data_IF_641907783609
#
_entry.id   IF_641907783609
#
_cell.length_a   1.000
_cell.length_b   1.000
_cell.length_c   1.000
_cell.angle_alpha   90.00
_cell.angle_beta   90.00
_cell.angle_gamma   90.00
#
_symmetry.space_group_name_H-M   'P 1'
#
loop_
_entity.id
_entity.type
_entity.pdbx_description
1 polymer ?
#
# COMPACT_ATOMS: atom_id res chain seq x y z
N UNK A 1 -26.60 -81.33 -16.86
CA UNK A 1 -25.29 -82.13 -15.82
C UNK A 1 -23.84 -81.62 -16.18
N UNK A 2 -23.52 -81.35 -15.27
CA UNK A 2 -22.37 -80.22 -15.24
C UNK A 2 -21.45 -80.40 -15.96
N UNK A 3 -20.29 -79.11 -16.14
CA UNK A 3 -19.06 -79.14 -16.37
C UNK A 3 -18.37 -77.60 -15.93
N UNK A 4 -18.25 -78.04 -15.12
CA UNK A 4 -17.36 -76.80 -14.96
C UNK A 4 -16.20 -76.28 -15.64
N UNK A 5 -16.10 -74.99 -15.92
CA UNK A 5 -14.26 -74.96 -16.17
C UNK A 5 -13.73 -73.62 -15.22
N UNK A 6 -12.55 -73.90 -14.68
CA UNK A 6 -12.07 -73.10 -14.00
C UNK A 6 -11.54 -71.96 -14.61
N UNK A 7 -11.55 -70.63 -13.84
CA UNK A 7 -11.02 -69.47 -13.84
C UNK A 7 -9.95 -69.23 -13.36
N UNK A 8 -8.34 -69.45 -13.97
CA UNK A 8 -7.46 -68.88 -13.62
C UNK A 8 -7.08 -67.58 -13.16
N UNK A 9 -7.09 -66.99 -11.75
CA UNK A 9 -6.71 -65.77 -10.76
C UNK A 9 -5.83 -65.95 -11.49
N UNK A 10 -4.53 -64.89 -12.48
CA UNK A 10 -3.82 -64.21 -12.59
C UNK A 10 -3.01 -63.06 -11.70
N UNK A 11 -2.71 -63.36 -10.70
CA UNK A 11 -2.04 -62.05 -9.39
C UNK A 11 -1.08 -61.22 -10.69
N UNK A 12 -1.63 -60.22 -10.51
CA UNK A 12 -0.83 -59.03 -10.71
C UNK A 12 0.19 -58.73 -9.60
N UNK A 13 1.52 -58.83 -9.52
CA UNK A 13 2.39 -58.54 -9.20
C UNK A 13 2.55 -57.26 -9.26
N UNK A 14 2.33 -55.91 -8.66
CA UNK A 14 2.31 -54.34 -8.70
C UNK A 14 4.20 -54.25 -8.23
N UNK A 15 5.06 -54.23 -9.16
CA UNK A 15 6.49 -53.86 -8.72
C UNK A 15 6.34 -52.59 -7.65
N UNK A 16 6.59 -52.77 -6.49
CA UNK A 16 6.63 -51.82 -5.40
C UNK A 16 8.08 -51.04 -6.37
N UNK A 17 7.71 -49.68 -6.70
CA UNK A 17 8.88 -48.42 -6.84
C UNK A 17 9.55 -48.78 -5.42
N UNK A 18 10.17 -48.35 -5.15
CA UNK A 18 11.47 -47.63 -4.60
C UNK A 18 11.20 -46.16 -4.99
N UNK A 19 10.31 -45.48 -3.84
CA UNK A 19 10.44 -44.45 -3.51
C UNK A 19 11.85 -43.74 -2.85
N UNK A 20 12.38 -43.10 -4.13
CA UNK A 20 13.61 -42.24 -3.71
C UNK A 20 12.92 -41.37 -2.95
N UNK A 21 13.52 -41.09 -1.80
CA UNK A 21 13.52 -40.20 -0.55
C UNK A 21 13.76 -38.36 -1.36
N UNK A 22 12.70 -37.63 -1.29
CA UNK A 22 13.39 -36.54 -1.83
C UNK A 22 14.44 -35.77 -1.27
N UNK A 23 15.47 -35.48 -1.41
CA UNK A 23 16.71 -34.67 -1.10
C UNK A 23 16.23 -34.29 0.33
N UNK A 24 16.29 -34.03 1.02
CA UNK A 24 16.14 -32.97 2.58
C UNK A 24 16.21 -31.43 1.70
N UNK A 25 15.11 -30.73 1.73
CA UNK A 25 15.44 -29.35 1.60
C UNK A 25 16.67 -28.54 2.32
N UNK A 26 17.61 -28.51 1.28
CA UNK A 26 18.79 -27.79 2.49
C UNK A 26 18.41 -26.57 3.56
N UNK A 27 18.96 -27.02 4.48
CA UNK A 27 18.81 -25.86 5.30
C UNK A 27 19.24 -24.53 4.98
N UNK A 28 18.67 -23.58 4.77
CA UNK A 28 18.77 -22.14 4.32
C UNK A 28 19.25 -21.45 6.11
N UNK A 29 20.68 -21.06 5.20
CA UNK A 29 21.38 -20.16 7.05
C UNK A 29 20.21 -19.24 7.32
N UNK A 30 20.50 -19.37 8.44
CA UNK A 30 19.39 -18.24 9.07
C UNK A 30 20.28 -16.78 9.04
N UNK A 31 20.03 -15.58 9.10
CA UNK A 31 20.87 -14.30 8.90
C UNK A 31 21.92 -14.07 10.10
N UNK A 32 22.62 -13.97 9.81
CA UNK A 32 23.38 -13.32 10.71
C UNK A 32 23.31 -12.38 11.75
N UNK A 33 23.27 -12.59 12.94
CA UNK A 33 23.08 -11.52 14.17
C UNK A 33 23.40 -10.24 14.41
N UNK A 34 24.60 -10.19 13.57
CA UNK A 34 25.63 -8.67 13.16
C UNK A 34 25.67 -9.28 11.57
N UNK A 35 25.50 -7.99 11.44
CA UNK A 35 26.01 -7.46 9.59
C UNK A 35 27.16 -7.15 9.77
N UNK A 36 27.92 -7.04 8.26
CA UNK A 36 29.35 -6.95 8.05
C UNK A 36 29.43 -5.60 7.35
N UNK A 37 30.17 -4.56 8.93
CA UNK A 37 30.09 -3.39 7.90
C UNK A 37 30.96 -3.12 6.44
N UNK A 38 30.14 -2.55 5.30
CA UNK A 38 30.86 -2.22 4.12
C UNK A 38 30.82 -0.58 4.03
N UNK A 39 32.35 0.32 4.30
CA UNK A 39 32.34 1.80 4.10
C UNK A 39 32.65 2.17 2.79
N UNK A 40 32.77 1.39 1.99
CA UNK A 40 32.91 1.30 0.49
C UNK A 40 31.30 2.00 -0.19
N UNK A 41 30.52 1.74 0.43
CA UNK A 41 29.13 2.21 0.19
C UNK A 41 28.64 3.40 0.63
N UNK A 42 28.39 4.59 -0.65
CA UNK A 42 28.16 5.75 0.06
C UNK A 42 29.69 6.65 0.31
N UNK A 43 30.85 6.46 0.46
CA UNK A 43 32.15 7.05 0.74
C UNK A 43 32.28 7.16 2.33
N UNK A 44 32.09 6.42 2.65
CA UNK A 44 31.89 6.61 4.51
C UNK A 44 33.55 6.63 5.13
N UNK A 45 33.30 8.03 5.68
CA UNK A 45 35.16 8.55 6.48
C UNK A 45 34.91 8.86 7.50
N UNK A 46 35.48 8.96 8.90
CA UNK A 46 35.59 9.58 9.91
C UNK A 46 34.85 8.46 10.62
N UNK A 47 34.47 9.02 12.31
CA UNK A 47 33.94 8.07 13.15
C UNK A 47 32.83 8.01 12.89
N UNK A 48 32.39 6.64 13.46
CA UNK A 48 31.27 6.34 13.41
C UNK A 48 30.38 5.56 14.48
N UNK A 49 29.26 5.05 14.19
CA UNK A 49 28.69 4.12 15.47
C UNK A 49 27.88 2.99 14.80
N UNK A 50 28.08 1.52 15.39
CA UNK A 50 27.02 0.74 14.84
C UNK A 50 26.44 0.34 15.34
N UNK A 51 25.11 -0.19 15.04
CA UNK A 51 24.14 -1.45 15.84
C UNK A 51 24.90 -2.92 14.94
N UNK A 52 23.52 -3.60 15.13
CA UNK A 52 23.33 -5.16 14.77
C UNK A 52 23.49 -4.90 12.86
N UNK A 53 22.82 -4.09 12.60
CA UNK A 53 22.28 -4.33 10.84
C UNK A 53 22.44 -2.77 10.63
N UNK A 54 22.87 -1.43 11.08
CA UNK A 54 23.06 -0.28 10.85
C UNK A 54 24.74 0.93 11.12
N UNK A 55 25.03 0.91 10.25
CA UNK A 55 25.98 2.06 10.49
C UNK A 55 25.62 3.60 10.62
N UNK A 56 26.23 4.37 11.24
CA UNK A 56 25.87 6.52 11.06
C UNK A 56 27.22 6.86 11.51
N UNK A 57 27.24 7.86 10.47
CA UNK A 57 28.48 8.62 9.83
C UNK A 57 28.11 9.89 9.95
N UNK A 58 28.78 10.82 10.55
CA UNK A 58 29.85 10.57 11.87
C UNK A 58 28.84 10.35 13.40
N UNK A 59 29.86 9.62 13.78
CA UNK A 59 29.51 9.04 15.03
C UNK A 59 29.24 10.34 15.71
N UNK A 60 27.70 10.81 16.83
CA UNK A 60 27.64 12.20 17.51
C UNK A 60 26.45 11.54 18.04
N UNK A 61 25.65 12.27 19.13
CA UNK A 61 24.82 12.59 20.08
C UNK A 61 23.48 12.28 19.73
N UNK A 62 23.43 12.45 18.29
CA UNK A 62 22.20 11.49 17.58
C UNK A 62 22.25 10.20 17.20
N UNK A 63 22.91 9.83 17.02
CA UNK A 63 23.81 8.23 16.47
C UNK A 63 23.22 7.29 17.03
N UNK A 64 22.73 6.98 18.70
CA UNK A 64 22.45 6.24 19.34
C UNK A 64 20.60 6.18 19.31
N UNK A 65 20.22 7.23 19.34
CA UNK A 65 19.06 7.52 18.98
C UNK A 65 18.55 6.56 17.66
N UNK A 66 19.13 7.29 16.65
CA UNK A 66 18.82 6.60 15.10
C UNK A 66 18.96 5.24 14.78
N UNK A 67 20.28 4.79 15.62
CA UNK A 67 20.31 2.84 15.22
C UNK A 67 19.12 2.35 16.27
N UNK A 68 18.70 2.95 17.36
CA UNK A 68 18.14 2.64 17.90
C UNK A 68 16.41 2.46 17.38
N UNK A 69 15.95 3.33 16.56
CA UNK A 69 14.62 3.36 15.97
C UNK A 69 15.26 2.51 14.95
N UNK A 70 16.19 2.52 13.84
CA UNK A 70 16.46 1.83 13.12
C UNK A 70 16.07 0.24 12.87
N UNK A 71 17.27 0.16 14.02
CA UNK A 71 17.23 -1.49 14.49
C UNK A 71 15.76 -1.87 14.76
N UNK A 72 15.17 -1.41 15.40
CA UNK A 72 13.21 -1.95 15.61
C UNK A 72 12.58 -1.72 14.29
N UNK A 73 13.06 -0.68 13.62
CA UNK A 73 11.94 -0.77 11.94
C UNK A 73 13.14 -2.28 11.12
N UNK A 74 13.58 -2.53 11.40
CA UNK A 74 14.45 -3.71 11.12
C UNK A 74 13.74 -4.88 11.53
N UNK A 75 13.79 -4.92 12.60
CA UNK A 75 12.85 -5.96 13.63
C UNK A 75 11.70 -6.19 13.21
N UNK A 76 10.71 -5.06 12.72
CA UNK A 76 9.60 -5.25 12.26
C UNK A 76 9.27 -5.49 10.73
N UNK A 77 10.31 -5.26 10.55
CA UNK A 77 9.72 -5.60 8.92
C UNK A 77 10.36 -6.60 8.34
N UNK A 78 11.60 -6.72 8.25
CA UNK A 78 12.61 -7.46 7.85
C UNK A 78 12.36 -8.97 8.66
N UNK A 79 12.31 -8.93 10.30
CA UNK A 79 12.17 -10.18 10.88
C UNK A 79 11.15 -10.75 11.33
N UNK A 80 10.07 -9.43 11.62
CA UNK A 80 8.38 -10.03 11.58
C UNK A 80 7.78 -9.75 10.68
N UNK A 81 8.32 -9.24 8.86
CA UNK A 81 7.07 -9.04 8.15
C UNK A 81 7.70 -9.91 6.45
N UNK A 82 9.30 -10.06 6.63
CA UNK A 82 9.85 -10.58 6.27
C UNK A 82 9.53 -10.38 4.77
N UNK A 83 10.26 -8.65 5.04
CA UNK A 83 10.75 -7.73 3.95
C UNK A 83 12.11 -8.38 4.04
N UNK A 84 12.45 -7.86 2.34
CA UNK A 84 13.93 -8.16 1.69
C UNK A 84 14.94 -7.32 2.87
N UNK A 85 16.24 -7.94 3.38
CA UNK A 85 17.38 -7.03 3.93
C UNK A 85 17.69 -6.23 3.29
N UNK A 86 17.83 -5.03 3.93
CA UNK A 86 18.32 -3.75 2.78
C UNK A 86 20.29 -4.36 2.88
N UNK A 87 20.23 -4.89 4.16
CA UNK A 87 21.94 -5.76 3.48
C UNK A 87 22.09 -6.38 2.92
N UNK A 88 21.60 -7.01 2.13
CA UNK A 88 21.66 -7.82 1.10
C UNK A 88 21.72 -6.94 -0.45
N UNK A 89 22.54 -7.56 -1.07
CA UNK A 89 22.80 -6.92 -2.56
C UNK A 89 21.51 -7.25 -3.30
N UNK A 90 20.54 -6.82 -3.95
CA UNK A 90 19.78 -6.97 -4.95
C UNK A 90 20.03 -7.94 -5.45
N UNK A 91 21.01 -7.73 -6.65
CA UNK A 91 21.82 -9.08 -7.31
C UNK A 91 22.10 -9.79 -6.91
N UNK A 92 21.57 -10.68 -5.38
CA UNK A 92 21.56 -11.91 -5.29
C UNK A 92 20.07 -12.27 -5.13
N UNK A 93 18.83 -11.34 -5.35
CA UNK A 93 17.80 -11.35 -5.07
C UNK A 93 17.22 -12.72 -6.47
N UNK A 94 18.04 -13.23 -6.78
CA UNK A 94 17.37 -14.65 -7.14
C UNK A 94 17.64 -16.44 -7.20
N UNK A 95 18.45 -16.55 -6.15
CA UNK A 95 17.81 -17.41 -5.55
C UNK A 95 16.99 -17.97 -4.36
N UNK A 96 16.32 -19.11 -4.27
CA UNK A 96 15.85 -19.44 -3.41
C UNK A 96 15.87 -19.94 -2.15
N UNK A 97 16.91 -18.80 -1.74
CA UNK A 97 18.28 -18.88 -0.28
C UNK A 97 19.45 -17.62 -0.80
N UNK A 98 19.20 -16.87 0.17
CA UNK A 98 20.19 -15.69 0.67
C UNK A 98 20.63 -16.13 1.41
N UNK A 99 22.04 -16.19 0.21
CA UNK A 99 23.35 -17.12 1.16
C UNK A 99 24.58 -15.53 1.76
N UNK A 100 23.57 -14.30 1.57
CA UNK A 100 24.76 -13.24 1.83
C UNK A 100 25.73 -12.71 0.55
N UNK A 101 27.03 -12.15 0.89
CA UNK A 101 27.23 -11.36 2.20
C UNK A 101 26.14 -10.71 2.59
N UNK A 102 25.87 -10.55 4.07
CA UNK A 102 25.39 -9.98 4.96
C UNK A 102 25.73 -8.47 4.98
N UNK A 103 25.59 -7.05 4.50
CA UNK A 103 26.08 -6.01 4.88
C UNK A 103 25.50 -4.94 5.75
N UNK A 104 26.06 -3.88 6.78
CA UNK A 104 25.28 -2.75 7.51
C UNK A 104 24.74 -1.81 6.74
N UNK A 105 23.68 -1.84 6.83
CA UNK A 105 23.24 -0.38 5.92
C UNK A 105 23.77 0.71 6.51
N UNK A 106 24.45 1.74 5.75
CA UNK A 106 24.96 2.91 6.04
C UNK A 106 23.74 4.18 6.18
N UNK A 107 24.00 4.78 7.06
CA UNK A 107 23.46 6.59 7.43
C UNK A 107 24.82 7.43 6.92
N UNK A 108 24.31 8.17 6.64
CA UNK A 108 25.30 9.74 6.36
C UNK A 108 24.40 10.46 6.84
N UNK A 109 24.70 11.69 8.23
CA UNK A 109 24.23 12.67 8.61
C UNK A 109 24.93 13.44 7.98
N UNK A 110 24.22 14.84 7.06
CA UNK A 110 24.46 15.41 6.42
C UNK A 110 24.05 17.17 6.58
N UNK A 111 24.31 18.54 6.33
CA UNK A 111 23.89 19.25 6.51
C UNK A 111 22.95 19.49 5.48
N UNK A 112 21.94 20.20 5.63
CA UNK A 112 20.74 20.96 5.12
C UNK A 112 21.21 21.55 3.55
N UNK A 113 22.25 22.00 3.59
CA UNK A 113 23.10 22.61 2.47
C UNK A 113 23.63 21.84 1.54
N UNK A 114 23.70 20.48 2.22
CA UNK A 114 23.93 19.46 0.73
C UNK A 114 22.84 19.11 0.23
N UNK A 115 21.52 18.85 1.01
CA UNK A 115 20.08 18.21 0.25
C UNK A 115 18.75 19.56 0.30
N UNK A 116 18.92 20.55 -0.19
CA UNK A 116 18.58 21.62 -0.41
C UNK A 116 17.47 21.17 -0.64
N UNK A 117 16.48 21.46 0.12
CA UNK A 117 14.66 21.19 -0.17
C UNK A 117 14.42 19.36 -0.29
N UNK A 118 14.88 18.76 0.49
CA UNK A 118 15.01 17.39 1.19
C UNK A 118 15.29 17.08 2.53
N UNK A 119 14.28 16.47 3.49
CA UNK A 119 14.81 15.78 4.87
C UNK A 119 15.68 14.68 5.15
N UNK A 120 15.76 13.90 3.81
CA UNK A 120 16.64 13.02 3.84
C UNK A 120 16.63 12.20 2.11
N UNK A 121 17.06 11.69 1.99
CA UNK A 121 17.57 10.61 0.60
C UNK A 121 17.75 9.05 0.52
N UNK A 122 17.28 8.17 0.08
CA UNK A 122 18.27 6.99 -0.07
C UNK A 122 18.59 7.39 -1.30
N UNK A 123 19.93 6.82 -1.84
CA UNK A 123 21.28 6.66 -2.51
C UNK A 123 21.18 5.42 -2.55
N UNK A 124 21.91 5.00 -3.94
CA UNK A 124 22.18 3.65 -4.33
C UNK A 124 23.79 3.50 -4.94
N UNK A 125 23.79 2.42 -4.48
CA UNK A 125 25.16 2.02 -5.12
C UNK A 125 25.23 0.66 -5.84
N UNK A 126 24.39 1.26 -7.56
CA UNK A 126 23.88 0.03 -8.77
C UNK A 126 25.30 -0.83 -9.12
N UNK A 127 26.43 -0.51 -8.87
CA UNK A 127 27.87 -1.57 -8.95
C UNK A 127 27.47 -2.56 -7.70
N UNK A 128 27.58 -2.20 -6.35
CA UNK A 128 27.18 -3.30 -5.14
C UNK A 128 25.85 -4.18 -5.18
N UNK A 129 24.97 -3.10 -5.55
CA UNK A 129 23.53 -3.60 -5.63
C UNK A 129 22.97 -3.03 -3.99
N UNK A 130 23.52 -2.46 -3.38
CA UNK A 130 23.15 -2.07 -2.32
C UNK A 130 22.81 -0.49 -1.89
N UNK A 131 21.77 -0.60 -1.29
CA UNK A 131 20.91 1.10 -0.60
C UNK A 131 21.88 1.67 0.67
N UNK A 132 22.03 3.28 0.79
CA UNK A 132 22.62 3.70 1.95
C UNK A 132 21.49 5.24 2.20
N UNK A 133 21.62 5.26 3.21
CA UNK A 133 20.74 6.38 3.42
C UNK A 133 21.71 7.92 3.79
N UNK A 134 21.26 9.21 3.20
CA UNK A 134 21.74 10.27 3.76
C UNK A 134 20.33 11.51 4.16
N UNK A 135 20.62 11.29 5.82
CA UNK A 135 19.95 12.47 6.30
C UNK A 135 20.16 13.84 6.94
N UNK A 136 19.29 14.78 6.72
CA UNK A 136 19.52 16.17 7.31
C UNK A 136 19.87 16.06 9.08
N UNK A 137 20.56 16.43 9.43
CA UNK A 137 21.01 16.68 11.15
C UNK A 137 19.78 16.59 11.35
N UNK A 138 18.92 17.39 11.46
CA UNK A 138 17.48 18.23 12.03
C UNK A 138 16.84 16.77 12.15
N UNK A 139 16.61 15.84 11.53
CA UNK A 139 15.96 14.49 11.26
C UNK A 139 16.66 13.48 11.43
N UNK A 140 17.70 13.29 11.94
CA UNK A 140 18.03 12.20 12.67
C UNK A 140 17.61 11.37 13.06
N UNK A 141 16.60 11.74 14.13
CA UNK A 141 16.05 11.08 15.20
C UNK A 141 14.42 11.36 15.06
N UNK A 142 14.13 11.65 13.21
CA UNK A 142 12.25 12.03 13.59
C UNK A 142 12.49 10.70 12.55
N UNK A 143 11.63 9.78 13.14
CA UNK A 143 11.02 8.69 12.20
C UNK A 143 10.39 8.47 11.05
N UNK A 144 9.44 9.41 10.99
CA UNK A 144 8.77 9.89 9.48
C UNK A 144 9.76 9.84 8.84
N UNK A 145 10.81 10.51 8.34
CA UNK A 145 11.96 10.67 7.74
C UNK A 145 12.90 9.71 7.87
N UNK A 146 13.25 8.95 8.70
CA UNK A 146 14.87 7.90 8.75
C UNK A 146 14.05 6.38 8.23
N UNK A 147 12.70 6.24 8.73
CA UNK A 147 12.12 5.01 8.59
C UNK A 147 11.17 5.11 7.03
N UNK A 148 11.05 6.03 6.34
CA UNK A 148 10.44 6.51 5.02
C UNK A 148 12.05 6.20 4.18
N UNK A 149 12.89 6.67 4.66
CA UNK A 149 14.26 6.20 3.85
C UNK A 149 14.54 4.69 3.97
N UNK A 150 14.64 4.34 5.47
CA UNK A 150 14.32 3.06 5.49
C UNK A 150 13.62 2.31 4.48
N UNK A 151 12.20 2.47 3.99
CA UNK A 151 10.81 1.68 3.52
C UNK A 151 11.64 1.75 1.67
N UNK A 152 12.42 3.08 1.52
CA UNK A 152 13.38 2.80 0.20
C UNK A 152 14.32 2.06 -0.35
N UNK A 153 15.17 2.26 0.83
CA UNK A 153 15.79 0.74 0.90
C UNK A 153 15.85 -0.74 0.90
N UNK A 154 14.51 -1.15 1.56
CA UNK A 154 13.69 -2.26 1.11
C UNK A 154 12.85 -2.46 0.15
N UNK A 155 12.63 -1.24 -0.58
CA UNK A 155 11.92 -1.42 -1.61
C UNK A 155 13.07 -1.62 -2.98
N UNK A 156 14.36 -1.43 -2.69
CA UNK A 156 15.53 -1.11 -3.50
C UNK A 156 15.90 -2.78 -3.54
N UNK A 157 15.79 -3.22 -2.40
CA UNK A 157 16.59 -4.88 -2.53
C UNK A 157 15.99 -5.43 -2.80
N UNK A 158 14.62 -5.38 -2.65
CA UNK A 158 13.69 -6.50 -3.55
C UNK A 158 13.88 -6.58 -5.03
N UNK A 159 14.91 -5.86 -5.90
CA UNK A 159 14.65 -5.81 -7.61
C UNK A 159 13.92 -5.37 -8.07
N UNK A 160 12.70 -6.29 -8.01
CA UNK A 160 11.81 -5.82 -9.37
C UNK A 160 11.54 -5.01 -9.49
N UNK A 161 11.09 -3.77 -9.31
CA UNK A 161 10.34 -2.39 -9.60
C UNK A 161 12.13 -1.57 -9.58
N UNK A 162 13.22 -2.35 -9.88
CA UNK A 162 14.36 -1.44 -10.21
C UNK A 162 14.38 -1.51 -12.12
N UNK A 163 14.29 -0.45 -12.63
CA UNK A 163 14.32 -0.17 -13.70
C UNK A 163 13.00 0.08 -14.74
N UNK A 164 11.62 -0.05 -13.86
CA UNK A 164 10.53 -0.01 -14.37
C UNK A 164 9.92 1.32 -13.97
N UNK A 165 10.02 2.07 -14.87
CA UNK A 165 9.51 3.83 -14.81
C UNK A 165 8.33 4.34 -14.37
N UNK A 166 7.53 2.86 -14.55
CA UNK A 166 5.99 3.33 -14.25
C UNK A 166 5.73 2.81 -12.65
N UNK A 167 6.91 2.30 -11.96
CA UNK A 167 6.48 2.21 -10.40
C UNK A 167 7.21 3.64 -9.88
N UNK A 168 7.81 4.08 -10.34
CA UNK A 168 8.44 5.61 -9.84
C UNK A 168 7.68 6.63 -8.68
N UNK A 169 6.55 6.30 -8.74
CA UNK A 169 6.03 7.65 -8.23
C UNK A 169 5.33 6.35 -6.71
N UNK A 170 5.30 5.20 -7.13
CA UNK A 170 5.24 4.28 -6.19
C UNK A 170 5.95 4.20 -4.46
N UNK A 171 7.19 4.41 -5.11
CA UNK A 171 8.03 4.20 -4.48
C UNK A 171 7.84 5.30 -3.32
N UNK A 172 7.45 6.51 -3.34
CA UNK A 172 7.34 7.29 -2.16
C UNK A 172 6.39 7.05 -1.32
N UNK A 173 5.15 6.49 -2.01
CA UNK A 173 3.69 5.91 -1.61
C UNK A 173 4.33 4.62 -0.64
N UNK A 174 4.93 3.42 -1.34
CA UNK A 174 5.36 2.48 -0.26
C UNK A 174 6.51 3.03 1.14
N UNK A 175 7.15 4.07 1.13
CA UNK A 175 7.86 4.52 1.73
C UNK A 175 7.31 5.34 2.77
N UNK A 176 6.25 6.05 2.59
CA UNK A 176 5.40 6.71 3.19
C UNK A 176 4.69 5.79 3.89
N UNK A 177 3.83 4.53 3.62
CA UNK A 177 3.35 3.48 3.80
C UNK A 177 4.34 3.15 5.06
N UNK A 178 5.22 2.90 4.74
CA UNK A 178 6.31 1.85 5.54
C UNK A 178 6.12 2.86 7.19
N UNK A 179 6.49 3.95 6.87
CA UNK A 179 7.03 4.99 8.43
C UNK A 179 5.60 5.25 9.15
N UNK A 180 4.59 5.21 8.28
CA UNK A 180 3.36 5.40 9.18
C UNK A 180 2.87 4.23 9.83
N UNK A 181 3.08 2.62 9.06
CA UNK A 181 3.43 1.80 9.53
C UNK A 181 3.56 1.22 11.13
N UNK A 182 4.83 1.80 10.85
CA UNK A 182 6.41 1.75 11.85
C UNK A 182 5.63 2.95 13.46
N UNK A 183 4.95 4.01 12.84
CA UNK A 183 4.56 5.31 13.67
C UNK A 183 3.26 5.10 14.60
N UNK A 184 2.34 4.41 13.67
CA UNK A 184 1.35 4.67 14.03
C UNK A 184 0.49 3.72 14.38
N UNK A 185 0.61 2.48 13.80
CA UNK A 185 -0.32 1.09 13.88
C UNK A 185 0.76 0.08 14.84
N UNK A 186 -0.51 -1.13 15.59
CA UNK A 186 0.42 -2.15 16.24
C UNK A 186 1.16 -2.63 15.94
N UNK A 187 1.27 -2.55 14.45
CA UNK A 187 1.90 -3.74 13.74
C UNK A 187 3.91 -3.77 14.43
N UNK A 188 4.18 -2.54 14.29
CA UNK A 188 5.49 -2.50 14.63
C UNK A 188 5.82 -1.84 16.62
N UNK A 189 5.09 -2.34 17.46
CA UNK A 189 4.53 -1.87 18.93
C UNK A 189 5.37 -2.86 19.69
N UNK A 190 5.57 -4.35 19.21
CA UNK A 190 6.22 -5.10 19.88
C UNK A 190 7.97 -4.83 19.96
N UNK A 191 8.25 -4.32 18.59
CA UNK A 191 10.14 -3.81 18.36
C UNK A 191 10.09 -2.74 19.03
N UNK A 192 9.28 -1.62 18.71
CA UNK A 192 9.48 -0.38 19.35
C UNK A 192 9.65 -0.48 21.08
N UNK A 193 8.58 -1.16 21.29
CA UNK A 193 8.15 -1.53 22.89
C UNK A 193 9.32 -1.93 23.33
N UNK A 194 10.39 -3.62 22.87
CA UNK A 194 11.57 -3.96 22.95
C UNK A 194 12.81 -2.88 22.98
N UNK A 195 12.39 -2.03 22.30
CA UNK A 195 13.72 -0.73 21.95
C UNK A 195 13.21 0.32 23.44
N UNK A 196 11.82 0.27 24.15
CA UNK A 196 11.56 1.64 24.99
C UNK A 196 11.09 2.74 24.02
N UNK A 197 10.91 2.37 22.44
CA UNK A 197 10.44 3.77 21.72
C UNK A 197 9.01 3.77 21.88
N UNK A 198 8.37 5.43 21.61
CA UNK A 198 7.19 5.63 21.77
C UNK A 198 6.38 5.04 20.37
N UNK A 199 4.71 5.23 20.67
CA UNK A 199 4.08 5.53 19.35
C UNK A 199 3.91 6.95 19.18
N UNK A 200 3.67 7.10 17.77
CA UNK A 200 3.32 8.51 17.70
C UNK A 200 1.93 8.52 16.49
N UNK A 201 1.55 9.54 15.85
CA UNK A 201 0.50 9.97 15.07
C UNK A 201 0.60 9.46 13.60
N UNK A 202 -0.49 9.52 13.01
CA UNK A 202 -0.03 9.21 11.86
C UNK A 202 0.07 10.17 10.85
N UNK A 203 0.63 9.85 9.92
CA UNK A 203 1.16 10.56 8.89
C UNK A 203 0.08 10.79 8.00
N UNK A 204 -1.19 10.54 7.83
CA UNK A 204 -2.07 10.94 6.69
C UNK A 204 -2.42 12.63 6.58
N UNK A 205 -2.88 12.67 5.73
CA UNK A 205 -2.96 14.42 5.60
C UNK A 205 -4.44 13.86 4.52
N UNK A 206 -5.27 14.79 5.51
CA UNK A 206 -6.67 14.00 4.97
C UNK A 206 -7.31 14.88 4.22
N UNK A 207 -6.78 16.43 4.13
CA UNK A 207 -6.92 17.50 3.09
C UNK A 207 -6.80 17.24 2.18
N UNK A 208 -5.66 16.43 1.89
CA UNK A 208 -4.88 15.78 0.30
C UNK A 208 -6.03 14.83 0.27
N UNK A 209 -6.00 13.83 0.98
CA UNK A 209 -6.40 12.30 0.70
C UNK A 209 -7.56 12.28 0.09
N UNK A 210 -8.52 12.84 0.80
CA UNK A 210 -9.92 13.31 0.75
C UNK A 210 -10.42 14.22 -0.01
N UNK A 211 -10.01 15.71 0.00
CA UNK A 211 -10.18 16.47 -0.43
C UNK A 211 -9.90 17.20 -1.94
N UNK A 212 -8.90 15.93 -2.24
CA UNK A 212 -8.24 15.64 -3.91
C UNK A 212 -8.26 14.24 -3.99
N UNK A 213 -9.92 13.60 -3.56
CA UNK A 213 -9.96 12.04 -3.99
C UNK A 213 -10.07 11.71 -5.21
N UNK A 214 -10.42 13.29 -6.25
CA UNK A 214 -10.78 13.09 -7.40
C UNK A 214 -9.18 13.23 -8.49
N UNK A 215 -8.40 13.07 -7.68
CA UNK A 215 -7.02 12.93 -8.61
C UNK A 215 -6.84 11.65 -8.91
N UNK A 216 -5.66 11.11 -10.01
CA UNK A 216 -5.30 10.15 -10.03
C UNK A 216 -4.87 9.48 -8.73
N UNK A 217 -5.30 8.30 -8.70
CA UNK A 217 -5.06 7.17 -7.20
C UNK A 217 -3.80 7.46 -6.79
N UNK A 218 -2.37 7.62 -8.02
CA UNK A 218 -1.21 8.08 -7.58
C UNK A 218 -0.82 8.97 -8.46
N UNK A 219 -0.62 10.08 -8.11
CA UNK A 219 -0.38 11.07 -8.96
C UNK A 219 1.42 11.88 -8.73
N UNK A 220 1.86 11.65 -9.59
CA UNK A 220 3.60 11.93 -9.02
C UNK A 220 3.66 13.46 -9.92
N UNK A 221 2.85 14.27 -9.91
CA UNK A 221 2.96 15.53 -11.09
C UNK A 221 3.44 16.40 -9.73
N UNK A 222 4.58 17.23 -10.25
CA UNK A 222 5.52 17.92 -9.20
C UNK A 222 4.19 19.18 -9.14
N UNK A 223 4.52 19.34 -7.59
CA UNK A 223 3.94 20.23 -6.97
C UNK A 223 2.53 20.15 -6.38
N UNK A 224 1.62 19.24 -7.42
CA UNK A 224 -0.08 18.99 -7.02
C UNK A 224 -0.67 17.77 -7.08
N UNK A 225 0.11 16.50 -7.18
CA UNK A 225 -0.03 14.98 -7.14
C UNK A 225 0.15 14.84 -5.56
N UNK A 226 -0.20 13.29 -4.92
CA UNK A 226 -0.22 13.20 -4.46
C UNK A 226 0.48 11.75 -3.65
N UNK A 227 1.13 11.15 -4.75
CA UNK A 227 2.02 10.11 -4.29
C UNK A 227 2.66 10.04 -3.13
N UNK A 228 3.17 11.09 -1.86
CA UNK A 228 3.44 10.46 -0.98
C UNK A 228 2.27 10.27 0.09
N UNK A 229 1.02 11.17 -0.24
CA UNK A 229 -0.06 10.86 0.76
C UNK A 229 -1.17 9.88 -0.03
N UNK A 230 -1.12 8.82 -0.99
CA UNK A 230 -1.79 7.93 -1.68
C UNK A 230 -1.30 6.60 -0.43
N UNK A 231 -0.70 6.57 0.47
CA UNK A 231 -0.48 5.51 1.35
C UNK A 231 -1.63 4.78 1.90
N UNK A 232 -2.62 5.24 2.04
CA UNK A 232 -4.06 4.65 2.72
C UNK A 232 -4.40 3.39 1.84
N UNK A 233 -4.22 3.79 0.88
CA UNK A 233 -4.98 2.90 -0.50
C UNK A 233 -3.80 1.39 -0.06
N UNK A 234 -2.43 1.55 0.01
CA UNK A 234 -1.72 0.15 0.88
C UNK A 234 -1.78 0.02 2.09
N UNK A 235 -2.34 1.24 2.95
CA UNK A 235 -2.81 0.53 4.01
C UNK A 235 -4.12 -0.34 3.84
N UNK A 236 -5.08 0.11 3.24
CA UNK A 236 -6.23 -0.75 3.04
C UNK A 236 -5.87 -2.07 2.44
N UNK A 237 -5.48 -2.62 1.63
CA UNK A 237 -4.86 -3.67 0.62
C UNK A 237 -4.40 -4.92 1.58
N UNK A 238 -3.23 -3.88 3.02
CA UNK A 238 -2.41 -4.42 3.65
C UNK A 238 -3.61 -5.22 4.97
N UNK A 239 -4.24 -4.26 5.02
CA UNK A 239 -5.09 -4.55 6.65
C UNK A 239 -6.25 -5.52 5.91
N UNK A 240 -6.53 -5.11 4.88
CA UNK A 240 -7.63 -6.15 3.71
C UNK A 240 -9.37 -6.35 4.94
N UNK A 241 -9.72 -5.40 5.16
CA UNK A 241 -10.72 -5.44 6.09
C UNK A 241 -12.17 -5.71 5.45
N UNK A 242 -12.12 -5.80 3.95
CA UNK A 242 -13.17 -6.93 3.19
C UNK A 242 -12.41 -8.50 2.77
N UNK A 243 -11.40 -8.90 3.77
CA UNK A 243 -11.21 -9.87 3.20
C UNK A 243 -11.54 -10.92 2.09
N UNK A 244 -10.41 -10.16 1.19
CA UNK A 244 -10.88 -10.29 -0.51
C UNK A 244 -9.33 -11.43 -0.56
N UNK A 245 -9.42 -12.70 -1.16
CA UNK A 245 -8.67 -13.37 -1.34
C UNK A 245 -7.08 -12.63 -1.80
N UNK A 246 -5.85 -13.25 -1.46
CA UNK A 246 -4.67 -13.28 -1.70
C UNK A 246 -4.65 -11.48 -1.16
N UNK A 247 -5.20 -10.55 -0.44
CA UNK A 247 -4.86 -9.86 0.29
C UNK A 247 -4.07 -9.83 1.31
N UNK A 248 -3.37 -9.19 2.30
CA UNK A 248 -2.88 -8.95 3.56
C UNK A 248 -1.50 -8.43 3.76
N UNK A 249 -1.06 -8.67 5.17
CA UNK A 249 0.60 -8.63 5.52
C UNK A 249 1.79 -8.13 4.57
N UNK A 250 1.64 -9.44 3.67
CA UNK A 250 2.27 -9.38 2.28
C UNK A 250 2.06 -9.06 1.25
N UNK A 251 1.08 -8.31 1.01
CA UNK A 251 0.32 -7.68 -0.72
C UNK A 251 2.02 -7.06 -0.98
N UNK A 252 1.88 -5.97 -0.08
CA UNK A 252 3.14 -4.95 -1.01
C UNK A 252 3.94 -6.11 -1.74
N UNK A 253 4.63 -6.45 -0.42
CA UNK A 253 5.98 -7.57 -0.91
C UNK A 253 5.28 -8.74 -2.37
N UNK A 254 4.24 -9.32 -2.16
CA UNK A 254 4.11 -9.69 -3.26
C UNK A 254 3.39 -9.47 -4.64
N UNK A 255 3.26 -7.86 -4.60
CA UNK A 255 3.13 -6.90 -5.38
C UNK A 255 4.35 -6.64 -6.21
N UNK A 256 5.66 -6.96 -5.26
CA UNK A 256 7.01 -6.51 -5.88
C UNK A 256 7.83 -7.30 -6.51
N UNK A 257 7.47 -8.58 -5.71
CA UNK A 257 8.01 -9.80 -6.51
C UNK A 257 7.63 -10.95 -7.02
N UNK A 258 5.94 -10.54 -7.23
CA UNK A 258 5.20 -10.99 -8.81
C UNK A 258 5.29 -10.05 -10.00
N UNK A 259 5.74 -8.66 -9.83
CA UNK A 259 6.11 -8.10 -10.27
C UNK A 259 6.11 -8.50 -11.75
N UNK A 260 5.98 -8.67 -13.54
CA UNK A 260 6.58 -9.18 -14.31
C UNK A 260 7.76 -8.03 -14.25
N UNK A 261 9.51 -9.02 -14.52
CA UNK A 261 10.10 -7.87 -14.97
C UNK A 261 10.28 -7.61 -16.16
N UNK A 262 10.96 -6.30 -16.33
CA UNK A 262 10.95 -5.47 -17.79
C UNK A 262 9.64 -5.37 -18.25
N UNK A 263 8.52 -5.48 -17.77
CA UNK A 263 7.45 -5.51 -18.23
C UNK A 263 6.61 -3.86 -18.47
N UNK A 264 7.47 -3.15 -17.19
CA UNK A 264 6.87 -1.53 -17.42
C UNK A 264 5.56 -1.84 -16.72
N UNK A 265 5.00 -2.11 -16.65
CA UNK A 265 3.36 -1.84 -16.36
C UNK A 265 3.48 -1.53 -14.43
N UNK A 266 2.10 -1.26 -14.12
CA UNK A 266 1.81 -0.32 -13.40
C UNK A 266 1.77 -1.21 -12.33
N UNK A 267 2.08 -0.78 -10.85
CA UNK A 267 1.87 -1.31 -9.65
C UNK A 267 0.38 -2.02 -9.38
N UNK A 268 -0.66 -1.49 -9.83
CA UNK A 268 -1.56 -2.12 -10.08
C UNK A 268 -1.69 -3.45 -10.87
N UNK A 269 -1.24 -3.92 -11.97
CA UNK A 269 -1.39 -4.97 -12.84
C UNK A 269 -0.74 -6.21 -11.75
N UNK A 270 0.22 -6.13 -11.04
CA UNK A 270 0.64 -6.87 -10.26
C UNK A 270 -0.47 -7.17 -8.98
N UNK A 271 -1.21 -6.06 -8.43
CA UNK A 271 -2.30 -6.21 -7.73
C UNK A 271 -3.45 -6.96 -8.38
N UNK A 272 -3.76 -6.52 -9.42
CA UNK A 272 -5.27 -7.44 -10.06
C UNK A 272 -4.25 -9.25 -10.50
N UNK A 273 -2.84 -9.50 -10.52
CA UNK A 273 -3.02 -10.98 -10.59
C UNK A 273 -2.63 -11.71 -9.46
N UNK A 274 -2.38 -10.79 -8.57
CA UNK A 274 -2.86 -11.31 -6.65
C UNK A 274 -3.90 -11.53 -6.60
N UNK A 275 -5.31 -10.76 -6.57
CA UNK A 275 -6.61 -11.10 -6.98
C UNK A 275 -6.43 -12.39 -7.59
N UNK A 276 -6.28 -12.25 -8.95
CA UNK A 276 -6.90 -13.56 -9.84
C UNK A 276 -6.18 -14.79 -9.61
N UNK A 277 -5.06 -14.91 -8.33
CA UNK A 277 -4.51 -15.97 -8.60
C UNK A 277 -5.11 -16.74 -6.91
N UNK A 278 -5.59 -16.42 -6.43
CA UNK A 278 -6.29 -16.87 -5.28
C UNK A 278 -7.65 -17.76 -6.11
N UNK A 279 -7.78 -19.08 -6.12
CA UNK A 279 -8.51 -19.93 -6.05
C UNK A 279 -10.20 -19.81 -6.07
N UNK A 280 -10.14 -19.20 -4.39
CA UNK A 280 -11.86 -18.80 -3.60
C UNK A 280 -11.62 -17.12 -4.42
N UNK A 281 -10.81 -16.57 -5.29
CA UNK A 281 -10.73 -15.42 -5.59
C UNK A 281 -12.77 -14.50 -5.71
N UNK A 282 -13.71 -15.44 -6.05
CA UNK A 282 -15.20 -14.83 -6.16
C UNK A 282 -15.55 -13.81 -7.46
N UNK A 283 -14.43 -13.77 -8.17
CA UNK A 283 -14.27 -12.74 -9.06
C UNK A 283 -14.33 -11.25 -8.39
N UNK A 284 -13.48 -11.06 -7.55
CA UNK A 284 -12.85 -10.08 -7.60
C UNK A 284 -12.02 -9.21 -8.42
N UNK A 285 -11.82 -7.54 -8.62
CA UNK A 285 -11.40 -7.12 -9.73
C UNK A 285 -10.44 -6.04 -8.75
N UNK A 286 -9.58 -5.64 -9.83
CA UNK A 286 -9.11 -4.54 -9.33
C UNK A 286 -10.18 -2.94 -8.68
N UNK A 287 -10.97 -2.78 -9.88
CA UNK A 287 -12.08 -1.70 -10.18
C UNK A 287 -13.03 -2.12 -8.80
N UNK A 288 -13.21 -4.02 -8.33
CA UNK A 288 -14.43 -3.64 -7.16
C UNK A 288 -13.71 -2.97 -5.77
N UNK A 289 -11.92 -3.76 -5.91
CA UNK A 289 -11.24 -3.34 -5.02
C UNK A 289 -10.96 -1.76 -4.71
N UNK A 290 -10.65 -0.99 -5.64
CA UNK A 290 -10.58 0.63 -5.54
C UNK A 290 -11.75 1.22 -5.34
N UNK A 291 -12.65 0.41 -5.74
CA UNK A 291 -13.79 0.79 -5.03
C UNK A 291 -14.76 0.91 -4.16
N UNK A 292 -14.19 -0.26 -3.87
CA UNK A 292 -14.21 -1.23 -2.02
C UNK A 292 -13.37 0.51 -1.42
N UNK A 293 -11.97 0.37 -1.99
CA UNK A 293 -11.31 1.22 -0.94
C UNK A 293 -12.00 2.62 -0.63
N UNK A 294 -12.27 3.18 -1.95
CA UNK A 294 -12.98 4.74 -1.70
C UNK A 294 -14.13 4.23 -1.07
N UNK A 295 -15.29 3.92 -0.76
CA UNK A 295 -16.57 3.44 -0.09
C UNK A 295 -15.73 3.43 1.31
N UNK A 296 -14.97 2.72 1.74
CA UNK A 296 -14.00 2.84 3.27
C UNK A 296 -13.48 3.75 3.69
N UNK A 297 -13.14 4.73 2.39
CA UNK A 297 -12.25 6.60 2.76
C UNK A 297 -13.18 7.25 3.52
N UNK A 298 -14.53 7.01 2.64
CA UNK A 298 -16.35 8.12 3.25
C UNK A 298 -15.68 7.87 5.04
N UNK A 299 -15.38 6.95 5.82
CA UNK A 299 -15.42 7.07 6.79
C UNK A 299 -14.06 6.38 7.32
N UNK A 300 -12.77 6.56 6.49
CA UNK A 300 -11.31 6.42 7.00
C UNK A 300 -11.28 4.95 7.80
N UNK A 301 -12.03 3.50 7.13
CA UNK A 301 -12.41 2.69 8.35
C UNK A 301 -11.40 1.47 7.90
N UNK A 302 -9.82 1.62 7.13
CA UNK A 302 -9.55 0.99 6.26
C UNK A 302 -8.60 0.07 7.18
N UNK A 303 -9.02 -0.15 8.04
CA UNK A 303 -8.34 -1.31 9.13
C UNK A 303 -6.84 -0.40 10.11
N UNK A 304 -7.24 1.06 10.47
CA UNK A 304 -6.00 1.90 10.64
C UNK A 304 -6.96 3.00 11.19
N UNK A 305 -6.83 2.66 12.85
CA UNK A 305 -7.49 3.52 14.43
C UNK A 305 -7.35 4.86 14.16
N UNK A 306 -5.82 5.01 14.33
CA UNK A 306 -5.59 6.80 14.51
C UNK A 306 -5.71 7.22 13.24
N UNK A 307 -5.84 6.56 11.82
CA UNK A 307 -6.32 7.31 10.72
C UNK A 307 -7.60 7.68 10.83
N UNK A 308 -8.22 6.67 11.17
CA UNK A 308 -9.72 6.99 11.34
C UNK A 308 -10.00 8.03 12.66
N UNK A 309 -9.04 7.53 13.99
CA UNK A 309 -9.87 9.02 14.86
C UNK A 309 -9.60 10.43 14.40
N UNK A 310 -8.29 10.65 13.44
CA UNK A 310 -7.77 12.06 13.07
C UNK A 310 -9.11 12.58 12.15
N UNK A 311 -9.83 11.17 10.71
CA UNK A 311 -10.53 11.55 9.83
C UNK A 311 -11.70 12.08 11.06
N UNK A 312 -12.64 11.34 12.26
CA UNK A 312 -13.87 12.38 13.00
C UNK A 312 -13.05 13.52 13.57
N UNK A 313 -12.11 13.68 13.80
CA UNK A 313 -11.60 15.28 14.78
C UNK A 313 -12.08 16.17 13.42
N UNK A 314 -11.10 15.69 12.26
CA UNK A 314 -11.24 16.75 10.95
C UNK A 314 -12.38 16.90 10.19
N UNK A 315 -13.46 15.72 10.10
CA UNK A 315 -14.51 15.78 8.91
C UNK A 315 -14.90 17.03 8.66
N UNK A 316 -15.29 17.45 9.45
CA UNK A 316 -16.05 18.89 9.53
C UNK A 316 -14.86 20.02 8.19
N UNK A 317 -13.87 20.11 8.17
CA UNK A 317 -13.64 20.96 7.89
C UNK A 317 -12.40 20.09 6.42
N UNK A 318 -12.94 19.21 6.15
CA UNK A 318 -12.96 18.20 4.78
C UNK A 318 -13.61 19.19 3.45
N UNK A 319 -13.04 19.37 1.86
CA UNK A 319 -13.93 19.55 1.44
C UNK A 319 -14.53 18.40 0.61
N UNK A 320 -15.83 18.56 0.47
CA UNK A 320 -16.38 17.44 -0.65
C UNK A 320 -17.33 18.01 -1.90
N UNK A 321 -17.04 19.27 -1.54
CA UNK A 321 -17.68 20.32 -2.62
C UNK A 321 -17.44 19.48 -4.33
N UNK A 322 -18.04 18.37 -4.47
CA UNK A 322 -17.52 17.46 -6.06
C UNK A 322 -18.82 18.16 -6.97
N UNK A 323 -20.02 18.50 -6.38
CA UNK A 323 -21.22 18.66 -7.36
C UNK A 323 -21.55 20.07 -7.25
N UNK A 324 -22.77 20.40 -8.64
CA UNK A 324 -23.61 21.46 -9.10
C UNK A 324 -25.02 21.08 -8.60
N UNK A 325 -25.52 21.69 -7.92
CA UNK A 325 -26.82 21.49 -7.89
C UNK A 325 -27.52 21.52 -9.11
N UNK A 326 -28.36 20.99 -9.66
CA UNK A 326 -29.58 20.90 -11.13
C UNK A 326 -30.92 21.02 -11.00
N UNK A 327 -30.77 21.56 -9.34
CA UNK A 327 -32.47 21.53 -8.78
C UNK A 327 -33.36 19.79 -8.86
N UNK A 328 -34.39 20.04 -7.95
CA UNK A 328 -35.26 18.74 -7.92
C UNK A 328 -34.72 17.26 -7.83
N UNK A 329 -33.42 17.33 -6.50
CA UNK A 329 -32.55 16.12 -6.28
C UNK A 329 -31.91 15.81 -7.26
N UNK A 330 -31.28 16.81 -8.45
CA UNK A 330 -30.44 16.18 -8.97
C UNK A 330 -28.93 17.36 -8.78
N UNK A 331 -27.79 16.51 -9.39
CA UNK A 331 -26.50 17.15 -9.21
C UNK A 331 -26.02 16.45 -10.66
N UNK A 332 -24.62 17.69 -10.78
CA UNK A 332 -23.68 17.00 -11.80
C UNK A 332 -22.53 17.19 -11.61
N UNK A 333 -21.32 16.39 -11.73
CA UNK A 333 -20.03 16.47 -11.09
C UNK A 333 -19.12 17.91 -11.42
N UNK A 334 -18.55 18.41 -10.89
CA UNK A 334 -17.73 19.86 -11.28
C UNK A 334 -16.57 19.42 -12.34
N UNK A 335 -16.64 19.65 -13.27
CA UNK A 335 -15.25 18.90 -14.15
C UNK A 335 -14.09 19.12 -13.40
N UNK A 336 -13.99 19.96 -12.92
CA UNK A 336 -12.40 20.21 -12.22
C UNK A 336 -12.50 19.32 -11.05
N UNK A 337 -13.05 18.56 -10.71
CA UNK A 337 -13.28 17.52 -9.59
C UNK A 337 -14.01 16.13 -10.21
N UNK A 338 -13.70 16.22 -11.52
CA UNK A 338 -14.40 14.71 -12.03
C UNK A 338 -13.36 13.55 -11.51
N UNK A 339 -13.97 12.19 -11.32
CA UNK A 339 -12.68 11.39 -11.00
C UNK A 339 -12.10 10.56 -11.92
N UNK A 340 -10.81 11.51 -11.90
CA UNK A 340 -9.88 10.95 -12.68
C UNK A 340 -9.42 8.89 -12.76
N UNK A 341 -8.63 8.68 -13.24
CA UNK A 341 -8.40 6.93 -13.21
C UNK A 341 -7.91 6.66 -12.02
N UNK A 342 -8.85 5.83 -11.36
CA UNK A 342 -9.10 5.59 -9.88
C UNK A 342 -9.39 6.13 -8.92
N UNK A 343 -9.41 7.60 -8.90
CA UNK A 343 -10.18 8.56 -7.86
C UNK A 343 -11.44 8.25 -7.83
N UNK A 344 -12.07 9.26 -7.10
CA UNK A 344 -13.33 9.12 -6.27
C UNK A 344 -14.43 10.53 -6.47
N UNK A 345 -15.53 10.82 -6.01
CA UNK A 345 -15.95 11.59 -5.68
C UNK A 345 -16.96 10.74 -3.96
N UNK A 346 -16.26 11.68 -3.13
CA UNK A 346 -16.92 11.17 -1.65
C UNK A 346 -18.15 12.42 -1.80
N UNK A 347 -19.47 11.93 -0.82
CA UNK A 347 -20.42 12.61 -1.15
C UNK A 347 -21.20 12.70 -0.36
N UNK A 348 -20.97 13.17 1.14
CA UNK A 348 -21.87 12.97 2.63
C UNK A 348 -23.28 13.60 2.20
N UNK A 349 -24.47 12.96 2.18
CA UNK A 349 -25.47 12.86 2.21
C UNK A 349 -26.21 13.75 3.87
N UNK A 350 -27.18 14.76 3.45
CA UNK A 350 -27.94 14.64 4.07
C UNK A 350 -29.15 14.70 4.20
N UNK A 351 -29.48 13.52 4.88
CA UNK A 351 -30.88 12.31 4.89
C UNK A 351 -32.06 13.62 5.66
N UNK A 352 -33.17 13.55 4.44
CA UNK A 352 -34.62 13.81 5.11
C UNK A 352 -35.14 13.31 5.15
N UNK A 353 -35.17 11.63 5.30
CA UNK A 353 -36.29 10.67 5.67
C UNK A 353 -35.32 9.47 6.10
N UNK A 354 -36.25 8.29 6.52
CA UNK A 354 -35.55 7.03 6.83
C UNK A 354 -35.06 6.30 5.55
N UNK A 355 -35.00 6.86 4.14
CA UNK A 355 -34.92 5.94 2.73
C UNK A 355 -34.27 6.73 1.91
N UNK A 356 -33.20 6.64 1.62
CA UNK A 356 -32.20 7.50 0.57
C UNK A 356 -32.56 6.51 -0.66
N UNK A 357 -32.67 7.09 -1.64
CA UNK A 357 -32.45 6.63 -2.79
C UNK A 357 -31.17 7.00 -4.05
N UNK A 358 -30.61 6.56 -4.47
CA UNK A 358 -29.44 7.31 -5.65
C UNK A 358 -29.61 6.65 -6.65
N UNK A 359 -29.53 7.31 -8.03
CA UNK A 359 -29.69 7.05 -8.88
C UNK A 359 -27.63 7.57 -9.91
N UNK A 360 -26.91 7.08 -10.08
CA UNK A 360 -26.24 7.55 -10.87
C UNK A 360 -26.06 7.26 -12.15
N UNK A 361 -25.80 8.50 -13.12
CA UNK A 361 -25.29 8.84 -14.40
C UNK A 361 -23.80 8.80 -15.12
N UNK A 362 -23.43 8.04 -15.35
CA UNK A 362 -22.23 8.40 -16.21
C UNK A 362 -21.89 8.58 -17.79
N UNK A 363 -21.43 9.88 -18.20
CA UNK A 363 -21.16 9.94 -19.50
C UNK A 363 -20.00 9.34 -20.12
N UNK A 364 -20.54 8.02 -20.11
CA UNK A 364 -19.02 7.06 -21.15
C UNK A 364 -17.69 6.60 -19.61
N UNK A 365 -17.22 5.76 -19.92
CA UNK A 365 -16.41 5.11 -18.80
C UNK A 365 -16.90 4.48 -17.70
N UNK A 366 -16.42 3.57 -17.11
CA UNK A 366 -16.57 2.40 -16.11
C UNK A 366 -16.34 3.06 -14.78
N UNK A 367 -17.35 2.87 -14.04
CA UNK A 367 -17.40 3.18 -12.33
C UNK A 367 -18.18 2.60 -11.35
N UNK A 368 -17.34 2.57 -10.21
CA UNK A 368 -18.29 1.90 -9.05
C UNK A 368 -19.18 2.85 -8.41
N UNK A 369 -20.15 2.48 -7.72
CA UNK A 369 -20.79 3.23 -6.90
C UNK A 369 -21.17 2.88 -5.31
N UNK A 370 -21.05 3.26 -4.44
CA UNK A 370 -21.75 2.54 -2.83
C UNK A 370 -22.08 3.34 -2.42
N UNK A 371 -22.90 3.23 -1.69
CA UNK A 371 -24.04 4.08 -0.12
C UNK A 371 -23.22 3.49 0.92
N UNK A 372 -21.90 4.15 1.50
CA UNK A 372 -21.75 4.19 3.08
C UNK A 372 -22.40 4.39 4.11
N UNK A 373 -22.53 3.42 4.95
CA UNK A 373 -23.58 3.87 6.08
C UNK A 373 -23.29 3.68 7.15
N UNK A 374 -22.65 5.19 8.33
CA UNK A 374 -22.28 5.07 9.10
C UNK A 374 -23.25 5.01 10.62
N UNK A 375 -23.32 3.79 11.14
CA UNK A 375 -24.01 3.35 12.12
C UNK A 375 -23.88 4.27 14.06
N UNK A 376 -24.45 4.61 14.73
CA UNK A 376 -24.19 5.40 15.55
C UNK A 376 -23.02 4.66 16.47
N UNK A 377 -22.86 3.41 16.60
CA UNK A 377 -21.30 2.92 17.07
C UNK A 377 -20.31 3.03 16.10
N UNK A 378 -20.33 3.37 15.13
CA UNK A 378 -18.93 4.03 14.71
C UNK A 378 -19.07 2.60 13.62
N UNK A 379 -19.62 1.35 13.71
CA UNK A 379 -19.21 0.56 12.14
C UNK A 379 -19.81 1.25 10.96
N UNK A 380 -19.78 0.73 9.97
CA UNK A 380 -20.04 1.08 8.74
C UNK A 380 -20.17 -0.18 7.68
N UNK A 381 -21.14 -0.34 7.25
CA UNK A 381 -22.23 -0.81 6.26
C UNK A 381 -22.12 -0.43 4.81
N UNK A 382 -22.10 -1.15 3.76
CA UNK A 382 -21.77 -0.89 2.27
C UNK A 382 -22.68 -1.20 1.49
N UNK A 383 -23.26 -0.82 0.46
CA UNK A 383 -24.38 -1.30 -0.31
C UNK A 383 -24.08 -0.83 -1.81
N UNK A 384 -23.52 -1.60 -2.53
CA UNK A 384 -23.01 -0.97 -3.69
C UNK A 384 -24.44 -1.39 -5.04
N UNK A 385 -24.10 0.22 -5.35
CA UNK A 385 -24.95 0.57 -6.59
C UNK A 385 -25.26 -0.26 -8.00
N UNK A 386 -25.53 -1.43 -8.03
CA UNK A 386 -25.36 -2.29 -9.00
C UNK A 386 -26.45 -1.66 -10.36
N UNK A 387 -25.20 -1.22 -11.08
CA UNK A 387 -26.07 -0.75 -12.82
C UNK A 387 -26.15 1.15 -12.05
N UNK A 388 -25.44 1.44 -11.21
CA UNK A 388 -25.50 2.81 -10.59
C UNK A 388 -26.89 2.77 -9.96
N UNK A 389 -27.64 2.17 -8.98
CA UNK A 389 -28.64 2.26 -9.08
C UNK A 389 -28.71 1.71 -7.41
N UNK A 390 -29.47 1.83 -6.56
CA UNK A 390 -29.66 1.51 -5.00
C UNK A 390 -30.27 2.42 -4.19
N UNK A 391 -31.07 1.67 -3.03
CA UNK A 391 -31.69 2.33 -2.09
C UNK A 391 -31.45 1.81 -0.40
N UNK A 392 -31.09 2.74 0.21
CA UNK A 392 -30.76 2.40 1.87
C UNK A 392 -31.69 2.56 2.86
N UNK A 393 -32.19 1.66 4.32
CA UNK A 393 -32.96 2.58 4.78
C UNK A 393 -32.00 2.87 6.07
N UNK A 394 -32.08 3.83 6.24
CA UNK A 394 -31.55 4.06 7.53
C UNK A 394 -32.32 4.46 9.30
N UNK A 395 -31.41 4.00 10.19
CA UNK A 395 -32.08 3.87 11.37
C UNK A 395 -31.36 5.34 12.30
N UNK A 396 -32.13 5.29 13.23
CA UNK A 396 -32.12 6.97 13.48
C UNK A 396 -30.44 7.00 14.48
N UNK A 397 -30.05 8.66 13.95
CA UNK A 397 -28.28 8.67 14.09
C UNK A 397 -27.12 7.97 12.72
N UNK A 398 -27.92 7.27 12.45
CA UNK A 398 -26.93 6.60 11.14
C UNK A 398 -27.18 8.33 9.87
N UNK A 399 -25.59 8.05 9.36
CA UNK A 399 -25.09 9.11 8.44
C UNK A 399 -25.41 7.93 6.76
N UNK A 400 -25.18 8.56 5.91
CA UNK A 400 -25.02 8.38 4.62
C UNK A 400 -24.05 9.07 3.42
N UNK A 401 -23.55 8.43 3.15
CA UNK A 401 -22.13 9.06 1.95
C UNK A 401 -22.09 8.15 0.96
N UNK A 402 -23.02 8.90 -0.10
CA UNK A 402 -22.00 8.34 -1.64
C UNK A 402 -20.78 8.19 -1.84
N UNK A 403 -20.50 7.65 -2.44
CA UNK A 403 -18.97 7.29 -3.46
C UNK A 403 -19.12 6.92 -4.86
N UNK A 404 -18.30 7.70 -5.43
CA UNK A 404 -18.57 7.24 -7.18
C UNK A 404 -17.19 7.77 -7.45
N UNK A 405 -16.53 6.10 -7.54
CA UNK A 405 -14.86 6.08 -8.16
C UNK A 405 -15.46 5.92 -9.78
N UNK A 406 -13.99 6.08 -10.34
CA UNK A 406 -13.66 6.11 -11.99
C UNK A 406 -12.98 4.75 -12.29
N UNK A 407 -13.24 3.77 -11.82
CA UNK A 407 -12.53 2.37 -12.43
C UNK A 407 -13.03 1.79 -14.11
N UNK A 408 -11.59 2.50 -14.48
CA UNK A 408 -12.13 2.04 -15.92
C UNK A 408 -11.18 0.57 -15.99
N UNK A 409 -11.00 0.34 -17.42
CA UNK A 409 -10.18 -1.13 -17.41
C UNK A 409 -8.66 -0.52 -16.55
N UNK A 410 -7.25 -1.18 -16.76
CA UNK A 410 -6.10 -1.31 -16.65
C UNK A 410 -6.02 -0.41 -17.83
N UNK A 411 -4.93 0.62 -17.19
CA UNK A 411 -3.61 1.26 -18.17
C UNK A 411 -2.30 1.33 -17.79
N UNK A 412 -1.52 1.29 -18.68
CA UNK A 412 -0.20 1.46 -18.31
C UNK A 412 0.72 2.95 -18.17
N UNK A 413 0.77 3.51 -17.82
CA UNK A 413 0.90 5.28 -17.26
C UNK A 413 2.04 5.58 -16.49
N UNK A 414 3.00 6.34 -16.57
CA UNK A 414 4.05 6.82 -15.66
C UNK A 414 3.55 7.43 -14.94
N UNK A 415 3.29 7.77 -14.03
CA UNK A 415 2.82 8.84 -12.72
C UNK A 415 2.98 9.79 -12.56
N UNK A 416 4.47 9.96 -12.57
CA UNK A 416 5.07 11.91 -13.18
C UNK A 416 4.83 11.93 -14.56
N UNK A 417 4.53 11.45 -15.14
CA UNK A 417 3.90 12.29 -16.87
C UNK A 417 2.83 11.43 -17.03
N UNK A 418 1.72 11.64 -16.35
CA UNK A 418 -0.18 11.55 -16.63
C UNK A 418 -0.56 12.13 -17.82
N UNK A 419 -0.73 10.82 -18.64
CA UNK A 419 -1.38 11.43 -20.38
C UNK A 419 -2.76 11.58 -20.44
N UNK A 420 -3.40 12.45 -20.99
CA UNK A 420 -4.60 13.28 -20.98
C UNK A 420 -5.57 12.09 -20.74
N UNK A 421 -5.85 10.57 -21.11
CA UNK A 421 -6.83 9.97 -21.02
C UNK A 421 -6.88 9.14 -19.54
N UNK A 422 -5.70 9.06 -19.24
CA UNK A 422 -6.14 9.00 -17.66
C UNK A 422 -5.70 10.24 -16.60
N UNK A 423 -5.52 11.54 -16.97
CA UNK A 423 -6.19 12.55 -16.68
C UNK A 423 -7.73 12.96 -16.70
N UNK A 424 -8.46 12.05 -17.60
CA UNK A 424 -9.79 12.69 -17.93
C UNK A 424 -10.82 12.49 -16.95
N UNK A 425 -11.46 13.42 -16.10
CA UNK A 425 -12.48 13.21 -15.30
C UNK A 425 -13.21 12.52 -15.88
N UNK A 426 -13.91 11.23 -15.01
CA UNK A 426 -15.33 10.51 -15.04
C UNK A 426 -16.34 11.92 -14.97
N UNK A 427 -17.15 12.37 -16.32
CA UNK A 427 -18.41 12.99 -15.98
C UNK A 427 -19.85 11.98 -15.86
N UNK A 428 -20.13 12.64 -14.83
CA UNK A 428 -21.47 12.04 -13.90
C UNK A 428 -22.45 13.05 -13.65
N UNK A 429 -23.80 12.46 -13.59
CA UNK A 429 -24.69 13.10 -12.64
C UNK A 429 -25.89 12.25 -12.06
N UNK A 430 -26.30 12.69 -10.57
CA UNK A 430 -26.87 11.87 -9.55
C UNK A 430 -28.24 12.27 -9.22
N UNK A 431 -29.31 11.64 -8.97
CA UNK A 431 -30.59 11.89 -8.66
C UNK A 431 -30.21 11.44 -7.31
N UNK A 432 -30.75 12.17 -6.70
CA UNK A 432 -31.00 11.41 -4.34
C UNK A 432 -32.09 11.89 -4.74
N UNK A 433 -32.54 10.92 -3.89
CA UNK A 433 -34.64 11.08 -3.38
C UNK A 433 -33.95 10.73 -1.50
N UNK A 434 -34.70 11.24 -1.09
CA UNK A 434 -34.79 10.92 1.05
C UNK A 434 -33.61 11.80 0.99
N UNK A 435 -32.53 12.23 0.74
CA UNK A 435 -31.79 13.35 1.05
C UNK A 435 -31.06 14.42 -0.12
N UNK A 436 -29.98 15.27 0.51
CA UNK A 436 -29.21 16.18 0.01
C UNK A 436 -27.89 15.76 -0.10
N UNK A 437 -27.33 15.76 -1.41
CA UNK A 437 -25.83 16.21 -1.59
C UNK A 437 -24.82 17.17 -1.37
#
# INVERSE_FOLDING_TARGET
>A
MLLLLLLASALLSIPVQHVSALPNPAVVAAPPAQFTANPSIGSGTGSYKDSAHFRVYPSDADSDATLKMLEAAHSCFVEGMGWRSPGLSYKNAASATETGPWYKTNVYKVEASAMPGAAAQTWTDANAGLAYLKVVKDYMTTPGVVVHEFGHAMTYSEKNWIDQTRTGAWWETIANFIADMYIATPTCQAAKSAAGLPDGDTLIELKKVIGDSYQVLVDGTSGTGNYYQAWPFLSYITTNPDSYPGLGKETIQNMIRKYKINSNETPLHSLERLLSSSSSSGGATIQKLVGRYWARMAYVDIGHAKAKAMFESQRKSLNYANLDANGNGKWTVKSARAPRYMGASILPLKSTGANVSVVVTASGGNFTATLAVKGSGGGVRYMDLVNGSGSVALASGEEATLVVANTPALVQYDAFSIPADVNKGLGFSVQVTGATA
#
